data_IF_898662760495
#
_entry.id   IF_898662760495
#
_cell.length_a   1.000
_cell.length_b   1.000
_cell.length_c   1.000
_cell.angle_alpha   90.00
_cell.angle_beta   90.00
_cell.angle_gamma   90.00
#
_symmetry.space_group_name_H-M   'P 1'
#
loop_
_entity.id
_entity.type
_entity.pdbx_description
1 polymer ?
#
# COMPACT_ATOMS: atom_id res chain seq x y z
N UNK A 1 11.49 20.28 53.30
CA UNK A 1 11.04 20.80 51.89
C UNK A 1 12.23 20.95 50.76
N UNK A 2 13.06 21.22 51.12
CA UNK A 2 13.60 21.21 49.38
C UNK A 2 14.07 20.06 49.18
N UNK A 3 14.48 18.88 49.75
CA UNK A 3 14.74 17.60 49.14
C UNK A 3 13.47 17.16 48.66
N UNK A 4 12.12 17.07 48.66
CA UNK A 4 11.06 16.87 47.98
C UNK A 4 11.07 17.42 46.82
N UNK A 5 11.27 18.72 47.12
CA UNK A 5 10.93 19.71 45.51
C UNK A 5 12.19 19.48 44.59
N UNK A 6 13.04 18.96 45.26
CA UNK A 6 14.25 18.52 43.88
C UNK A 6 14.25 16.89 43.72
N UNK A 7 13.47 16.34 44.36
CA UNK A 7 13.62 14.55 44.55
C UNK A 7 12.01 14.54 43.25
N UNK A 8 10.76 15.71 43.59
CA UNK A 8 9.81 15.85 42.39
C UNK A 8 10.30 16.55 40.56
N UNK A 9 11.11 17.07 40.87
CA UNK A 9 11.99 17.88 40.02
C UNK A 9 12.73 16.92 38.56
N UNK A 10 13.41 16.18 39.44
CA UNK A 10 14.02 14.42 38.70
C UNK A 10 12.89 13.90 38.23
N UNK A 11 11.82 13.48 39.05
CA UNK A 11 11.11 12.62 38.51
C UNK A 11 10.10 12.95 37.59
N UNK A 12 9.97 14.49 37.28
CA UNK A 12 9.47 14.94 36.29
C UNK A 12 10.13 15.35 34.95
N UNK A 13 11.49 15.38 35.24
CA UNK A 13 12.09 15.15 34.04
C UNK A 13 12.86 13.95 33.29
N UNK A 14 12.51 12.59 34.43
CA UNK A 14 12.28 11.65 33.97
C UNK A 14 10.92 11.15 33.14
N UNK A 15 9.98 11.43 33.72
CA UNK A 15 8.50 11.45 32.52
C UNK A 15 9.00 12.01 31.24
N UNK A 16 9.40 13.64 31.51
CA UNK A 16 9.28 14.34 30.21
C UNK A 16 10.34 13.57 29.33
N UNK A 17 11.52 13.01 29.30
CA UNK A 17 12.52 11.94 28.63
C UNK A 17 11.89 11.28 28.20
N UNK A 18 11.05 10.05 29.24
CA UNK A 18 10.44 9.17 28.74
C UNK A 18 9.16 8.91 27.59
N UNK A 19 8.30 10.75 27.47
CA UNK A 19 7.36 10.97 26.93
C UNK A 19 8.06 11.31 25.70
N UNK A 20 8.90 11.71 25.38
CA UNK A 20 10.08 12.72 24.13
C UNK A 20 10.16 11.31 23.44
N UNK A 21 10.92 10.05 24.00
CA UNK A 21 11.34 9.00 22.98
C UNK A 21 10.47 8.14 22.59
N UNK A 22 9.05 8.09 23.51
CA UNK A 22 7.73 7.25 23.10
C UNK A 22 7.09 7.81 22.07
N UNK A 23 7.20 9.81 21.92
CA UNK A 23 6.61 10.51 20.71
C UNK A 23 7.58 10.34 19.54
N UNK A 24 8.73 10.16 19.52
CA UNK A 24 10.00 10.34 18.34
C UNK A 24 9.74 8.72 18.26
N UNK A 25 9.55 7.33 18.58
CA UNK A 25 9.02 6.43 18.12
C UNK A 25 7.79 6.32 17.66
N UNK A 26 6.69 6.84 17.92
CA UNK A 26 4.85 6.97 17.33
C UNK A 26 5.34 7.76 16.32
N UNK A 27 6.28 8.97 16.03
CA UNK A 27 6.29 9.93 14.81
C UNK A 27 7.31 8.53 13.94
N UNK A 28 7.80 8.41 14.33
CA UNK A 28 8.85 7.32 13.28
C UNK A 28 7.72 5.87 12.93
N UNK A 29 6.89 5.48 13.64
CA UNK A 29 5.56 4.28 13.21
C UNK A 29 4.88 4.98 12.11
N UNK A 30 4.42 6.17 12.10
CA UNK A 30 3.09 7.02 11.24
C UNK A 30 4.22 7.11 9.92
N UNK A 31 5.12 7.78 10.53
CA UNK A 31 6.21 7.77 9.15
C UNK A 31 6.59 6.09 8.30
N UNK A 32 6.54 5.41 9.08
CA UNK A 32 7.37 4.49 7.93
C UNK A 32 5.63 3.76 7.48
N UNK A 33 4.58 3.76 8.01
CA UNK A 33 3.55 3.14 7.64
C UNK A 33 3.17 3.80 6.37
N UNK A 34 3.45 5.55 6.55
CA UNK A 34 3.28 5.91 5.33
C UNK A 34 3.68 5.76 3.93
N UNK A 35 5.20 5.50 4.04
CA UNK A 35 5.98 5.01 3.29
C UNK A 35 5.87 3.62 3.10
N UNK A 36 5.40 2.71 3.97
CA UNK A 36 4.91 1.41 3.29
C UNK A 36 3.65 1.44 2.67
N UNK A 37 2.68 2.01 3.44
CA UNK A 37 1.32 2.52 2.04
C UNK A 37 1.46 2.82 0.81
N UNK A 38 2.30 4.47 0.64
CA UNK A 38 2.26 4.38 -0.68
C UNK A 38 3.17 3.98 -1.32
N UNK A 39 4.08 3.13 -1.26
CA UNK A 39 5.25 1.92 -1.71
C UNK A 39 4.00 0.80 -2.68
N UNK A 40 3.21 0.40 -1.10
CA UNK A 40 2.41 -0.71 -1.53
C UNK A 40 1.01 -0.51 -2.88
N UNK A 41 0.66 0.47 -3.10
CA UNK A 41 -0.25 1.29 -3.59
C UNK A 41 0.79 1.53 -4.96
N UNK A 42 1.78 2.17 -5.01
CA UNK A 42 2.95 2.13 -6.03
C UNK A 42 3.38 0.70 -6.97
N UNK A 43 3.58 -0.38 -6.24
CA UNK A 43 3.60 -1.85 -6.38
C UNK A 43 2.40 -2.06 -7.00
N UNK A 44 1.17 -2.25 -6.55
CA UNK A 44 -0.02 -2.58 -6.93
C UNK A 44 -0.58 -0.82 -8.21
N UNK A 45 -0.01 -0.39 -8.47
CA UNK A 45 -0.41 0.40 -9.81
C UNK A 45 0.42 -0.62 -10.65
N UNK A 46 1.77 -0.95 -10.36
CA UNK A 46 3.06 -1.49 -11.78
C UNK A 46 2.19 -2.54 -11.93
N UNK A 47 1.60 -3.57 -11.05
CA UNK A 47 0.89 -4.71 -11.48
C UNK A 47 -0.28 -4.41 -12.25
N UNK A 48 -1.19 -3.37 -11.85
CA UNK A 48 -2.11 -2.98 -12.59
C UNK A 48 -2.27 -2.15 -14.03
N UNK A 49 -0.74 -2.24 -14.18
CA UNK A 49 -0.21 -1.89 -15.27
C UNK A 49 0.38 -3.22 -16.47
N UNK A 50 0.75 -4.26 -15.75
CA UNK A 50 0.75 -5.38 -16.30
C UNK A 50 2.54 -5.52 -16.45
N UNK A 51 2.71 -4.49 -15.34
CA UNK A 51 4.20 -4.75 -15.17
C UNK A 51 4.78 -5.98 -14.91
N UNK A 52 6.48 -6.09 -14.98
CA UNK A 52 7.19 -7.36 -14.64
C UNK A 52 7.32 -7.61 -13.00
N UNK A 53 7.86 -8.53 -12.70
CA UNK A 53 8.11 -8.83 -11.21
C UNK A 53 9.15 -7.46 -10.69
N UNK A 54 10.31 -7.54 -11.74
CA UNK A 54 11.27 -6.67 -11.30
C UNK A 54 11.14 -5.21 -11.56
N UNK A 55 10.35 -5.02 -12.46
CA UNK A 55 9.48 -3.55 -12.81
C UNK A 55 9.02 -2.87 -11.13
N UNK A 56 8.38 -3.91 -11.02
CA UNK A 56 6.90 -3.82 -9.67
C UNK A 56 7.98 -3.40 -8.34
N UNK A 57 8.92 -4.50 -8.02
CA UNK A 57 9.37 -4.28 -6.76
C UNK A 57 10.63 -2.86 -7.09
N UNK A 58 10.95 -3.13 -8.15
CA UNK A 58 12.07 -1.72 -8.13
C UNK A 58 11.05 -0.40 -7.77
N UNK A 59 10.24 -0.32 -8.64
CA UNK A 59 8.81 1.09 -8.34
C UNK A 59 8.75 0.94 -6.55
N UNK A 60 8.67 -0.21 -6.04
CA UNK A 60 7.85 -0.11 -4.38
C UNK A 60 9.65 0.82 -3.68
N UNK A 61 10.71 0.08 -4.13
CA UNK A 61 12.06 0.19 -3.35
C UNK A 61 12.19 2.00 -3.78
N UNK A 62 11.94 1.99 -5.40
CA UNK A 62 12.32 3.65 -5.59
C UNK A 62 11.24 4.70 -4.94
N UNK A 63 10.00 4.18 -4.66
CA UNK A 63 8.71 4.89 -4.28
C UNK A 63 9.24 5.14 -2.56
N UNK A 64 9.33 4.06 -2.02
CA UNK A 64 10.30 4.27 -0.28
C UNK A 64 11.60 5.08 -0.38
N UNK A 65 12.38 4.91 -0.64
CA UNK A 65 13.06 5.42 -0.80
C UNK A 65 13.24 7.30 -1.27
N UNK A 66 12.66 7.54 -2.28
CA UNK A 66 11.68 8.80 -2.09
C UNK A 66 11.02 9.59 -0.63
N UNK A 67 10.33 8.91 -0.38
CA UNK A 67 9.52 8.92 0.69
C UNK A 67 10.60 9.26 2.09
N UNK A 68 11.57 8.64 2.11
CA UNK A 68 12.45 8.38 3.13
C UNK A 68 13.55 9.40 2.85
N UNK A 69 13.56 10.01 2.27
CA UNK A 69 14.78 11.13 2.06
C UNK A 69 14.27 12.16 2.71
N UNK A 70 12.94 12.04 3.58
CA UNK A 70 12.47 13.28 4.60
C UNK A 70 12.91 13.18 5.75
N UNK A 71 13.61 12.01 6.19
CA UNK A 71 14.26 11.37 7.37
C UNK A 71 15.70 12.38 7.39
N UNK A 72 16.16 12.75 6.82
CA UNK A 72 17.48 13.43 7.20
C UNK A 72 18.58 12.73 6.63
N UNK A 73 19.99 13.52 6.41
CA UNK A 73 21.52 12.19 6.43
C UNK A 73 21.44 12.16 7.41
N UNK A 74 21.64 12.91 8.63
CA UNK A 74 22.33 12.78 9.68
C UNK A 74 21.46 11.93 11.30
N UNK A 75 22.66 11.28 11.09
CA UNK A 75 22.32 9.83 12.00
C UNK A 75 22.83 10.64 13.23
N UNK A 76 21.66 10.58 14.57
CA UNK A 76 22.49 10.90 15.85
C UNK A 76 22.68 9.41 16.57
N UNK A 77 24.15 9.59 15.91
CA UNK A 77 24.93 8.50 16.39
C UNK A 77 25.88 8.63 17.78
N UNK A 78 26.36 7.94 18.61
CA UNK A 78 26.64 7.78 20.40
C UNK A 78 28.03 7.63 20.31
N UNK A 79 28.86 8.50 20.57
CA UNK A 79 30.62 7.83 20.54
C UNK A 79 31.07 8.02 21.62
N UNK A 80 32.21 7.38 22.12
CA UNK A 80 33.05 7.06 23.57
C UNK A 80 31.89 6.83 24.69
N UNK A 81 30.85 5.66 24.42
CA UNK A 81 30.84 4.68 25.47
C UNK A 81 30.94 3.33 25.91
N UNK A 82 30.98 2.94 26.82
CA UNK A 82 31.44 1.42 27.19
C UNK A 82 30.26 0.80 26.24
N UNK A 83 30.44 -0.71 25.60
CA UNK A 83 29.77 -1.16 25.00
C UNK A 83 29.99 -2.47 26.09
N UNK A 84 28.85 -2.79 27.10
CA UNK A 84 29.03 -3.51 27.67
C UNK A 84 28.36 -4.87 27.98
N UNK A 85 28.56 -5.53 26.77
CA UNK A 85 28.10 -6.85 26.37
C UNK A 85 28.54 -7.40 24.84
N UNK A 86 29.12 -6.63 24.76
CA UNK A 86 29.85 -6.12 23.38
C UNK A 86 28.86 -6.69 21.61
N UNK A 87 28.43 -6.02 22.48
CA UNK A 87 27.28 -6.13 20.82
C UNK A 87 27.29 -5.15 19.71
N UNK A 88 28.72 -3.75 20.10
CA UNK A 88 28.98 -2.87 19.10
C UNK A 88 27.91 -1.54 19.18
N UNK A 89 27.49 -1.52 20.68
CA UNK A 89 26.15 -0.46 21.10
C UNK A 89 26.78 -0.20 22.13
N UNK A 90 27.36 1.51 22.25
CA UNK A 90 27.50 2.09 23.31
C UNK A 90 26.29 2.16 24.58
N UNK A 91 25.90 1.60 25.32
CA UNK A 91 24.71 2.16 26.27
C UNK A 91 25.08 3.20 27.44
N UNK A 92 26.64 3.69 27.36
CA UNK A 92 26.72 4.88 28.44
C UNK A 92 27.55 5.84 27.97
N UNK A 93 27.29 6.17 26.56
CA UNK A 93 27.71 7.37 26.02
C UNK A 93 27.41 8.05 26.35
N UNK A 94 27.88 9.39 26.30
CA UNK A 94 27.73 10.84 26.92
C UNK A 94 27.68 11.72 25.39
N UNK A 95 28.25 12.01 24.63
CA UNK A 95 28.78 12.24 23.34
C UNK A 95 27.75 12.02 22.49
N UNK A 96 27.38 12.84 21.63
CA UNK A 96 26.37 12.54 20.54
C UNK A 96 27.34 13.09 18.67
N UNK A 97 27.97 11.94 18.00
CA UNK A 97 28.41 12.35 17.48
C UNK A 97 27.46 12.48 16.36
N UNK A 98 27.85 14.34 15.89
CA UNK A 98 27.11 15.23 14.44
C UNK A 98 28.08 15.06 13.38
N UNK A 99 29.07 14.55 13.25
CA UNK A 99 29.98 14.50 12.14
C UNK A 99 30.21 13.23 11.25
N UNK A 100 29.43 12.22 11.79
CA UNK A 100 29.78 11.32 11.08
C UNK A 100 28.74 10.88 9.87
N UNK A 101 29.14 11.68 8.73
CA UNK A 101 28.54 11.09 7.42
C UNK A 101 28.70 10.00 6.67
N UNK A 102 27.61 9.33 7.77
CA UNK A 102 27.35 8.09 7.50
C UNK A 102 26.21 7.79 6.05
N UNK A 103 26.45 7.02 5.55
CA UNK A 103 25.16 6.59 4.70
C UNK A 103 24.16 6.96 5.54
N UNK A 104 22.75 7.50 4.61
CA UNK A 104 21.51 7.69 5.87
C UNK A 104 20.84 6.38 6.28
N UNK A 105 20.88 5.93 7.74
CA UNK A 105 19.90 4.57 8.13
C UNK A 105 18.63 4.92 7.97
N UNK A 106 18.51 5.20 6.47
CA UNK A 106 16.68 5.06 6.19
C UNK A 106 16.71 3.25 6.40
N UNK A 107 15.19 2.78 6.31
CA UNK A 107 15.41 1.59 5.99
C UNK A 107 14.59 1.46 4.90
N UNK A 108 15.57 0.93 4.32
CA UNK A 108 15.92 0.51 2.54
C UNK A 108 15.04 -0.85 2.63
N UNK A 109 13.98 -1.19 1.33
CA UNK A 109 14.00 -2.68 0.85
C UNK A 109 14.36 -3.07 0.34
N UNK A 110 14.13 -4.37 0.51
CA UNK A 110 15.24 -5.58 0.25
C UNK A 110 14.13 -5.72 -1.18
N UNK A 111 14.41 -5.69 -2.55
CA UNK A 111 13.47 -5.81 -3.68
C UNK A 111 12.76 -7.51 -3.22
N UNK A 112 13.92 -8.40 -2.70
CA UNK A 112 13.08 -9.46 -2.22
C UNK A 112 12.65 -10.36 -4.00
N UNK A 113 14.04 -10.67 -4.58
CA UNK A 113 13.85 -11.25 -6.00
C UNK A 113 13.36 -12.62 -5.75
N UNK A 114 13.96 -13.58 -5.04
CA UNK A 114 13.08 -15.10 -4.95
C UNK A 114 11.96 -15.33 -4.22
N UNK A 115 10.95 -14.08 -4.17
CA UNK A 115 9.69 -14.03 -3.72
C UNK A 115 9.67 -14.64 -2.53
N UNK A 116 10.93 -14.07 -1.28
CA UNK A 116 10.52 -14.90 0.10
C UNK A 116 9.80 -14.84 0.73
N UNK A 117 8.84 -15.36 1.69
CA UNK A 117 7.57 -15.10 2.53
C UNK A 117 7.91 -14.23 3.51
N UNK A 118 8.96 -14.17 4.09
CA UNK A 118 9.54 -13.33 5.02
C UNK A 118 10.58 -12.26 4.50
N UNK A 119 10.57 -11.90 3.40
CA UNK A 119 10.87 -10.42 2.85
C UNK A 119 10.25 -9.40 2.87
N UNK A 120 10.78 -8.20 2.15
CA UNK A 120 10.31 -6.82 2.42
C UNK A 120 9.29 -6.63 1.35
N UNK A 121 9.61 -7.11 0.54
CA UNK A 121 8.38 -6.73 -1.07
C UNK A 121 8.07 -8.12 -1.17
N UNK A 122 6.98 -8.69 -1.19
CA UNK A 122 6.13 -9.77 -1.47
C UNK A 122 4.81 -9.81 -2.51
N UNK A 123 5.20 -10.52 -3.85
CA UNK A 123 3.76 -10.70 -4.49
C UNK A 123 3.13 -11.78 -4.31
N UNK A 124 2.15 -11.47 -4.36
CA UNK A 124 0.87 -12.57 -4.31
C UNK A 124 -0.52 -12.31 -4.24
N UNK A 125 -1.31 -13.37 -3.59
CA UNK A 125 -2.74 -13.60 -3.29
C UNK A 125 -3.17 -12.69 -1.72
N UNK A 126 -3.93 -12.10 -1.85
CA UNK A 126 -3.98 -11.50 -0.16
C UNK A 126 -5.67 -12.47 -0.49
N UNK A 127 -5.97 -13.07 1.27
CA UNK A 127 -6.99 -14.11 1.76
C UNK A 127 -7.85 -13.75 2.46
N UNK A 128 -8.50 -12.71 1.82
CA UNK A 128 -9.63 -11.98 2.96
C UNK A 128 -10.70 -12.93 3.76
N UNK A 129 -10.57 -14.20 3.70
CA UNK A 129 -11.20 -15.05 4.46
C UNK A 129 -10.32 -16.12 5.82
N UNK A 130 -8.96 -15.78 5.47
CA UNK A 130 -8.05 -16.18 6.51
C UNK A 130 -7.42 -14.85 7.79
N UNK A 131 -8.66 -14.05 7.60
CA UNK A 131 -7.87 -13.03 8.51
C UNK A 131 -8.06 -13.19 9.93
N UNK A 132 -7.33 -13.76 11.43
CA UNK A 132 -8.55 -13.89 12.33
C UNK A 132 -8.65 -12.56 12.40
N UNK A 133 -10.51 -12.34 12.98
CA UNK A 133 -10.87 -11.41 13.97
C UNK A 133 -10.51 -10.76 15.15
N UNK A 134 -9.59 -11.90 15.88
CA UNK A 134 -8.40 -10.93 16.47
C UNK A 134 -7.30 -10.34 15.79
N UNK A 135 -7.36 -9.17 16.72
CA UNK A 135 -5.89 -8.52 16.33
C UNK A 135 -5.00 -8.09 17.50
N UNK A 136 -4.62 -9.01 17.87
CA UNK A 136 -3.79 -9.05 19.17
C UNK A 136 -2.52 -8.34 18.65
N UNK A 137 -2.01 -7.41 19.26
CA UNK A 137 -1.06 -6.76 19.72
C UNK A 137 0.14 -8.23 19.90
N UNK A 138 0.95 -7.76 19.34
CA UNK A 138 2.15 -9.10 19.10
C UNK A 138 1.73 -10.35 18.24
N UNK A 139 2.36 -9.83 16.77
CA UNK A 139 2.27 -11.19 16.53
C UNK A 139 3.65 -12.01 16.72
N UNK A 140 3.60 -12.81 17.77
CA UNK A 140 4.95 -13.68 17.33
C UNK A 140 4.94 -14.33 16.34
N UNK A 141 6.12 -14.35 15.44
CA UNK A 141 6.71 -14.99 14.05
C UNK A 141 5.70 -14.73 12.95
N UNK A 142 6.42 -14.20 11.98
CA UNK A 142 5.49 -13.96 10.50
C UNK A 142 4.61 -14.37 9.78
N UNK A 143 3.94 -14.97 10.73
CA UNK A 143 2.57 -15.97 10.38
C UNK A 143 1.82 -15.00 9.78
N UNK A 144 1.57 -15.41 8.84
CA UNK A 144 0.60 -14.58 7.60
C UNK A 144 -0.27 -15.91 6.82
N UNK A 145 -1.89 -15.99 7.55
CA UNK A 145 -2.60 -16.78 6.59
C UNK A 145 -3.55 -15.73 5.72
N UNK A 146 -3.15 -14.90 6.21
CA UNK A 146 -4.39 -13.86 5.00
C UNK A 146 -3.35 -13.24 3.87
N UNK A 147 -2.23 -14.11 3.32
CA UNK A 147 -1.47 -13.50 2.22
C UNK A 147 -0.32 -14.77 1.73
N UNK A 148 -0.63 -15.22 0.76
CA UNK A 148 -0.13 -16.37 -0.15
C UNK A 148 0.55 -16.08 -1.08
N UNK A 149 1.96 -16.10 -1.20
CA UNK A 149 2.91 -15.56 -2.41
C UNK A 149 2.68 -16.44 -3.38
N UNK A 150 2.70 -15.29 -4.55
CA UNK A 150 2.07 -15.97 -5.94
C UNK A 150 3.17 -15.11 -6.87
N UNK A 151 4.45 -15.71 -7.42
CA UNK A 151 4.92 -14.33 -8.12
C UNK A 151 4.34 -14.44 -9.96
N UNK A 152 3.69 -15.69 -10.33
CA UNK A 152 2.99 -15.62 -11.61
C UNK A 152 2.07 -15.17 -12.11
N UNK A 153 0.74 -15.12 -11.16
CA UNK A 153 -0.57 -14.53 -10.87
C UNK A 153 -0.82 -13.49 -9.54
N UNK A 154 0.12 -12.61 -9.24
CA UNK A 154 0.36 -11.90 -8.50
C UNK A 154 -1.02 -10.69 -8.29
N UNK A 155 -2.25 -10.95 -7.69
CA UNK A 155 -3.33 -9.81 -7.35
C UNK A 155 -3.17 -8.91 -6.27
N UNK A 156 -1.95 -8.77 -5.56
CA UNK A 156 -1.69 -7.94 -4.77
C UNK A 156 0.31 -7.71 -4.20
N UNK A 157 0.41 -6.78 -3.66
CA UNK A 157 1.80 -6.78 -3.47
C UNK A 157 1.55 -6.41 -1.27
N UNK A 158 2.06 -6.96 -1.04
CA UNK A 158 2.95 -7.07 0.34
C UNK A 158 4.35 -6.04 0.84
N UNK A 159 3.79 -4.57 1.51
CA UNK A 159 5.61 -4.54 1.82
C UNK A 159 5.57 -4.34 3.01
N UNK A 160 6.96 -3.79 3.63
CA UNK A 160 7.24 -4.21 4.81
C UNK A 160 8.56 -3.06 5.28
N UNK A 161 8.11 -2.24 6.26
CA UNK A 161 9.89 -1.42 6.76
C UNK A 161 9.81 -2.08 8.28
N UNK A 162 11.23 -2.19 8.40
CA UNK A 162 11.70 -2.72 9.48
C UNK A 162 12.27 -1.86 10.33
N UNK A 163 12.73 -1.40 11.87
CA UNK A 163 13.62 -1.01 12.04
C UNK A 163 14.12 -1.65 13.69
N UNK A 164 14.24 -2.81 13.47
CA UNK A 164 14.51 -4.32 14.65
C UNK A 164 15.88 -4.55 14.81
N UNK A 165 16.89 -4.32 13.77
CA UNK A 165 18.26 -4.09 13.61
C UNK A 165 18.58 -6.15 13.83
N UNK A 166 17.36 -6.70 13.19
CA UNK A 166 17.79 -7.94 12.84
C UNK A 166 18.54 -8.34 11.36
N UNK A 167 19.32 -9.55 11.73
CA UNK A 167 20.50 -9.91 10.26
C UNK A 167 19.35 -11.01 9.90
N UNK A 168 20.47 -11.76 8.77
CA UNK A 168 20.09 -12.78 8.44
C UNK A 168 18.33 -12.84 7.39
N UNK A 169 17.93 -11.72 7.59
CA UNK A 169 16.55 -11.80 6.86
C UNK A 169 16.41 -12.36 5.68
N UNK A 170 16.32 -13.15 5.14
CA UNK A 170 16.14 -14.02 3.97
C UNK A 170 14.78 -13.00 3.07
N UNK A 171 15.37 -12.38 2.13
CA UNK A 171 14.67 -11.74 0.89
C UNK A 171 14.10 -9.73 1.91
N UNK A 172 14.19 -9.80 2.28
CA UNK A 172 14.60 -8.80 3.84
C UNK A 172 15.81 -8.10 4.28
N UNK A 173 15.11 -6.72 4.35
CA UNK A 173 16.30 -5.79 5.67
C UNK A 173 15.33 -5.13 6.20
N UNK A 174 16.46 -4.76 8.00
CA UNK A 174 16.49 -4.11 8.82
C UNK A 174 17.66 -3.07 9.55
N UNK A 175 16.49 -1.52 9.13
CA UNK A 175 17.29 -0.78 10.09
C UNK A 175 17.54 -0.87 11.17
N UNK A 176 18.52 -0.21 12.27
CA UNK A 176 19.27 -0.23 13.12
C UNK A 176 17.38 0.31 13.96
N UNK A 177 17.41 0.01 14.99
CA UNK A 177 16.54 0.39 16.43
C UNK A 177 16.53 1.67 16.58
N UNK A 178 15.21 2.31 17.06
CA UNK A 178 15.22 3.56 17.72
C UNK A 178 16.13 3.74 18.68
N UNK A 179 17.16 4.31 18.68
CA UNK A 179 18.12 4.73 20.37
C UNK A 179 17.22 5.72 21.02
N UNK A 180 17.54 5.00 22.17
CA UNK A 180 16.93 6.16 23.52
C UNK A 180 17.28 7.35 23.46
N UNK A 181 16.94 8.28 23.59
CA UNK A 181 18.00 9.68 24.18
C UNK A 181 18.14 10.02 25.33
N UNK A 182 16.82 9.60 26.14
CA UNK A 182 16.36 10.43 27.20
C UNK A 182 15.79 9.68 28.49
N UNK A 183 15.91 7.88 28.26
CA UNK A 183 15.52 7.14 28.82
C UNK A 183 16.91 6.33 28.96
N UNK A 184 17.81 6.70 28.83
CA UNK A 184 18.95 5.69 29.14
C UNK A 184 19.28 6.21 30.54
N UNK A 185 18.98 7.73 31.36
CA UNK A 185 18.88 8.29 32.65
C UNK A 185 18.04 6.77 33.51
N UNK A 186 17.06 6.39 32.62
CA UNK A 186 16.28 5.27 33.72
C UNK A 186 17.27 3.84 34.52
N UNK A 187 16.18 3.12 35.30
CA UNK A 187 15.95 1.99 35.94
C UNK A 187 16.24 0.99 35.01
N UNK A 188 16.05 1.13 33.84
CA UNK A 188 16.08 0.00 32.37
C UNK A 188 17.43 -1.16 33.01
N UNK A 189 17.63 -2.12 32.63
CA UNK A 189 18.54 -2.54 32.83
C UNK A 189 20.08 -2.07 31.69
N UNK A 190 21.27 -2.06 31.59
CA UNK A 190 22.34 -1.46 30.84
C UNK A 190 22.15 -2.74 29.57
N UNK A 191 21.96 -3.54 29.25
CA UNK A 191 21.74 -4.20 28.03
C UNK A 191 20.12 -3.90 27.23
N UNK A 192 19.68 -3.53 28.07
CA UNK A 192 18.26 -2.84 27.53
C UNK A 192 18.04 -1.71 27.02
N UNK A 193 19.39 -0.76 27.57
CA UNK A 193 19.42 0.71 26.81
C UNK A 193 20.05 1.15 26.13
N UNK A 194 21.19 -0.09 25.56
CA UNK A 194 21.60 -0.41 24.12
C UNK A 194 20.58 -0.60 22.95
N UNK A 195 19.76 -1.50 23.15
CA UNK A 195 18.80 -2.36 22.20
C UNK A 195 17.90 -1.08 21.58
N UNK A 196 17.22 0.31 22.70
CA UNK A 196 16.42 1.38 21.96
C UNK A 196 14.86 0.26 21.09
N UNK A 197 14.06 1.04 20.67
CA UNK A 197 12.86 0.76 20.27
C UNK A 197 12.92 0.18 18.77
N UNK A 198 12.12 -1.06 18.80
CA UNK A 198 11.88 -1.22 17.36
C UNK A 198 10.64 -1.31 16.93
N UNK A 199 10.77 -0.38 15.54
CA UNK A 199 9.70 -0.44 14.89
C UNK A 199 9.58 -0.62 13.12
N UNK A 200 7.96 -1.51 13.08
CA UNK A 200 7.63 -2.35 12.20
C UNK A 200 6.53 -1.25 11.10
N UNK A 201 6.62 -1.48 9.86
CA UNK A 201 5.50 -1.37 9.08
C UNK A 201 4.36 -2.45 8.43
N UNK A 202 3.80 -2.55 8.30
CA UNK A 202 3.34 -3.68 7.02
C UNK A 202 1.78 -2.82 6.26
N UNK A 203 2.04 -2.72 5.20
CA UNK A 203 1.38 -2.37 3.75
C UNK A 203 0.85 -3.67 2.99
N UNK A 204 -0.75 -4.18 2.46
CA UNK A 204 -0.81 -4.62 1.41
C UNK A 204 -1.91 -4.12 0.87
N UNK A 205 -1.30 -3.77 -0.75
CA UNK A 205 -2.10 -3.08 -2.23
C UNK A 205 -2.51 -4.49 -2.75
N UNK A 206 -4.08 -4.64 -2.69
CA UNK A 206 -4.76 -5.51 -3.43
C UNK A 206 -5.72 -4.67 -4.75
N UNK A 207 -4.85 -5.93 -5.77
CA UNK A 207 -5.99 -5.11 -7.29
C UNK A 207 -7.32 -5.52 -7.04
N UNK A 208 -8.45 -4.16 -7.51
CA UNK A 208 -9.90 -4.16 -6.94
C UNK A 208 -10.27 -3.42 -8.22
N UNK A 209 -11.73 -4.22 -8.81
CA UNK A 209 -12.09 -3.63 -10.08
C UNK A 209 -12.23 -1.78 -9.91
N UNK A 210 -12.31 -1.14 -11.25
CA UNK A 210 -12.19 0.32 -10.98
C UNK A 210 -13.57 0.72 -10.23
N UNK A 211 -13.90 1.73 -9.59
CA UNK A 211 -14.86 2.50 -9.15
C UNK A 211 -15.30 3.74 -10.04
N UNK A 212 -14.04 4.50 -10.06
CA UNK A 212 -14.32 5.28 -10.77
C UNK A 212 -12.98 5.87 -11.85
N UNK A 213 -13.32 6.37 -12.76
CA UNK A 213 -12.05 6.92 -13.84
C UNK A 213 -12.13 8.31 -14.12
N UNK A 214 -11.16 9.31 -13.96
CA UNK A 214 -11.20 10.58 -13.84
C UNK A 214 -11.01 10.82 -15.48
N UNK A 215 -11.63 12.30 -15.75
CA UNK A 215 -12.34 12.76 -17.19
C UNK A 215 -11.14 13.47 -17.73
N UNK A 216 -9.88 13.59 -17.06
CA UNK A 216 -8.94 14.35 -17.68
C UNK A 216 -7.96 14.12 -18.71
N UNK A 217 -7.39 14.92 -19.56
CA UNK A 217 -7.52 14.41 -21.12
C UNK A 217 -5.89 14.86 -21.32
N UNK A 218 -4.84 13.47 -21.44
CA UNK A 218 -3.57 13.83 -21.66
C UNK A 218 -3.14 13.03 -21.69
N UNK A 219 -2.13 13.15 -22.90
CA UNK A 219 -1.47 12.60 -23.94
C UNK A 219 -0.68 10.98 -22.69
N UNK A 220 -0.53 11.61 -21.74
CA UNK A 220 -0.35 10.17 -20.58
C UNK A 220 -0.96 9.73 -19.88
N UNK A 221 -2.48 9.90 -19.97
CA UNK A 221 -3.51 9.34 -19.28
C UNK A 221 -4.19 8.71 -20.24
N UNK A 222 -4.93 7.29 -20.04
CA UNK A 222 -6.36 7.10 -20.81
C UNK A 222 -7.32 8.08 -20.18
N UNK A 223 -8.09 7.95 -20.55
CA UNK A 223 -9.54 8.69 -20.87
C UNK A 223 -10.63 7.74 -20.93
N UNK A 224 -11.84 7.79 -20.06
CA UNK A 224 -12.99 7.36 -20.52
C UNK A 224 -13.90 7.69 -21.88
N UNK A 225 -14.10 6.37 -22.56
CA UNK A 225 -14.66 6.11 -23.88
C UNK A 225 -16.04 6.32 -23.77
N UNK A 226 -16.57 6.97 -24.64
CA UNK A 226 -18.44 7.86 -24.54
C UNK A 226 -19.16 6.40 -25.00
N UNK A 227 -18.47 5.16 -24.75
CA UNK A 227 -19.25 3.62 -25.10
C UNK A 227 -19.64 3.12 -23.59
N UNK A 228 -19.92 1.99 -23.08
CA UNK A 228 -20.10 0.94 -22.69
C UNK A 228 -20.61 -0.46 -23.01
N UNK A 229 -20.01 -1.57 -22.91
CA UNK A 229 -20.15 -2.92 -23.18
C UNK A 229 -21.04 -3.67 -21.99
N UNK A 230 -22.26 -4.40 -22.29
CA UNK A 230 -23.03 -4.94 -21.24
C UNK A 230 -22.09 -6.04 -20.97
N UNK A 231 -22.01 -6.13 -19.69
CA UNK A 231 -21.46 -7.27 -18.86
C UNK A 231 -21.59 -8.78 -19.68
N UNK A 232 -23.05 -8.92 -20.05
CA UNK A 232 -23.23 -10.36 -20.79
C UNK A 232 -21.84 -10.48 -21.69
N UNK A 233 -22.16 -9.82 -22.54
CA UNK A 233 -20.95 -9.57 -23.94
C UNK A 233 -19.42 -9.97 -23.38
N UNK A 234 -19.28 -9.19 -22.39
CA UNK A 234 -17.28 -9.34 -21.89
C UNK A 234 -17.41 -10.42 -21.23
N UNK A 235 -18.27 -11.17 -20.83
CA UNK A 235 -18.28 -12.78 -19.87
C UNK A 235 -18.53 -13.55 -20.92
N UNK A 236 -18.89 -13.24 -22.01
CA UNK A 236 -19.48 -14.14 -23.16
C UNK A 236 -17.88 -14.57 -24.14
N UNK A 237 -17.11 -13.33 -23.80
CA UNK A 237 -15.73 -12.71 -24.82
C UNK A 237 -16.28 -12.24 -26.15
N UNK A 238 -17.24 -11.52 -26.11
CA UNK A 238 -18.12 -11.20 -27.44
C UNK A 238 -17.93 -9.82 -27.68
N UNK A 239 -16.78 -9.37 -28.47
CA UNK A 239 -16.26 -8.06 -28.48
C UNK A 239 -16.28 -7.56 -30.00
N UNK A 240 -17.10 -8.49 -30.94
CA UNK A 240 -17.26 -8.24 -32.55
C UNK A 240 -18.87 -7.39 -32.42
N UNK A 241 -19.12 -6.94 -33.09
CA UNK A 241 -20.69 -6.49 -33.90
C UNK A 241 -21.53 -6.53 -32.10
N UNK A 242 -20.80 -5.49 -31.31
CA UNK A 242 -21.62 -5.53 -29.96
C UNK A 242 -22.46 -4.46 -29.88
N UNK A 243 -23.49 -4.48 -29.38
CA UNK A 243 -24.65 -3.30 -28.76
C UNK A 243 -23.94 -2.38 -27.99
N UNK A 244 -23.24 -1.75 -28.19
CA UNK A 244 -22.59 -0.24 -27.45
C UNK A 244 -23.53 0.57 -26.95
N UNK A 245 -23.67 0.89 -25.57
CA UNK A 245 -24.35 1.63 -24.83
C UNK A 245 -23.86 3.29 -24.31
N UNK A 246 -24.22 4.18 -24.44
CA UNK A 246 -23.48 5.30 -23.96
C UNK A 246 -23.86 5.73 -22.15
N UNK A 247 -23.39 6.27 -21.64
CA UNK A 247 -23.02 6.42 -20.10
C UNK A 247 -23.36 7.72 -20.06
N UNK A 248 -23.86 7.88 -18.72
CA UNK A 248 -23.82 9.41 -18.79
C UNK A 248 -22.79 9.85 -17.11
N UNK A 249 -22.28 11.12 -17.76
CA UNK A 249 -21.46 11.59 -17.06
C UNK A 249 -21.85 11.69 -15.56
N UNK A 250 -20.73 11.43 -14.08
CA UNK A 250 -19.96 11.00 -14.28
C UNK A 250 -19.53 9.56 -14.75
N UNK A 251 -18.33 9.28 -14.94
CA UNK A 251 -17.55 7.98 -15.18
C UNK A 251 -17.25 7.13 -14.10
N UNK A 252 -18.36 7.06 -13.09
CA UNK A 252 -18.55 5.94 -12.53
C UNK A 252 -19.29 5.00 -11.95
N UNK A 253 -18.98 3.91 -11.21
CA UNK A 253 -20.30 3.38 -10.78
C UNK A 253 -21.53 3.48 -10.47
N UNK A 254 -22.98 2.91 -10.64
CA UNK A 254 -24.04 3.64 -10.71
C UNK A 254 -24.12 4.09 -11.87
N UNK A 255 -23.86 5.27 -12.69
CA UNK A 255 -23.80 5.98 -13.67
C UNK A 255 -24.92 5.04 -14.50
N UNK A 256 -26.06 5.76 -15.04
CA UNK A 256 -26.91 5.68 -15.62
C UNK A 256 -26.56 5.06 -17.01
N UNK A 257 -27.09 4.55 -17.72
CA UNK A 257 -26.76 4.42 -19.62
C UNK A 257 -28.12 5.66 -19.93
N UNK A 258 -27.53 5.99 -21.20
CA UNK A 258 -28.40 7.48 -21.85
C UNK A 258 -28.81 6.05 -22.91
N UNK A 259 -30.00 6.77 -23.62
CA UNK A 259 -29.85 6.49 -25.21
C UNK A 259 -29.15 7.38 -26.28
N UNK A 260 -28.13 6.98 -26.57
CA UNK A 260 -27.90 8.35 -27.43
C UNK A 260 -26.58 6.99 -28.36
N UNK A 261 -26.04 7.64 -29.30
CA UNK A 261 -24.56 7.26 -29.86
C UNK A 261 -23.64 6.90 -29.75
N UNK A 262 -22.87 5.66 -29.01
CA UNK A 262 -21.70 5.39 -28.85
C UNK A 262 -20.26 6.25 -29.71
N UNK A 263 -19.61 6.92 -28.64
CA UNK A 263 -18.15 7.48 -29.72
C UNK A 263 -17.15 6.51 -29.71
N UNK A 264 -16.78 5.90 -30.89
CA UNK A 264 -14.77 5.79 -31.24
C UNK A 264 -13.82 6.25 -30.11
N UNK A 265 -13.07 5.15 -29.57
CA UNK A 265 -11.93 5.42 -28.64
C UNK A 265 -11.03 4.61 -28.44
N UNK A 266 -10.14 4.87 -27.21
CA UNK A 266 -9.43 3.97 -26.61
C UNK A 266 -8.99 4.55 -25.09
N UNK A 267 -9.55 3.93 -24.26
CA UNK A 267 -8.92 3.96 -23.03
C UNK A 267 -10.12 3.12 -21.99
N UNK A 268 -10.41 3.56 -20.72
CA UNK A 268 -11.88 3.30 -19.89
C UNK A 268 -12.75 3.17 -20.55
N UNK A 269 -12.99 1.72 -20.66
CA UNK A 269 -14.87 1.59 -21.65
C UNK A 269 -15.87 1.20 -20.29
N UNK A 270 -16.25 1.57 -19.96
CA UNK A 270 -17.51 1.04 -18.93
C UNK A 270 -18.11 0.16 -19.31
N UNK A 271 -18.43 -1.09 -17.96
CA UNK A 271 -18.87 -1.91 -18.08
C UNK A 271 -20.43 -1.45 -17.50
N UNK A 272 -21.72 -1.94 -18.64
CA UNK A 272 -23.03 -1.80 -17.91
C UNK A 272 -23.51 -3.31 -17.41
N UNK A 273 -24.33 -3.08 -16.53
CA UNK A 273 -25.39 -4.21 -16.23
C UNK A 273 -26.61 -3.74 -16.16
N UNK A 274 -27.53 -4.52 -15.97
CA UNK A 274 -29.16 -4.51 -15.32
C UNK A 274 -28.83 -4.75 -13.78
N UNK A 275 -29.09 -3.47 -13.20
CA UNK A 275 -29.51 -3.59 -11.23
C UNK A 275 -30.54 -3.06 -11.10
N UNK A 276 -31.48 -3.78 -10.08
CA UNK A 276 -32.39 -3.28 -9.22
C UNK A 276 -32.30 -2.54 -7.87
N UNK A 277 -32.66 -1.51 -8.40
CA UNK A 277 -32.63 -0.23 -7.39
C UNK A 277 -34.50 0.36 -7.21
N UNK A 278 -34.89 0.67 -6.05
CA UNK A 278 -36.11 1.05 -5.32
C UNK A 278 -37.43 0.40 -5.92
N UNK A 279 -37.06 -1.01 -6.62
CA UNK A 279 -38.29 -1.93 -7.03
C UNK A 279 -38.18 -1.86 -8.73
N UNK A 280 -37.03 -0.76 -9.71
CA UNK A 280 -36.68 -0.74 -10.64
C UNK A 280 -35.57 -1.41 -11.55
N UNK A 281 -35.59 -2.38 -12.64
CA UNK A 281 -34.57 -1.98 -13.11
C UNK A 281 -33.97 -1.50 -14.17
N UNK A 282 -32.49 -0.89 -13.49
CA UNK A 282 -31.87 0.14 -14.29
C UNK A 282 -30.75 -0.90 -15.23
N UNK A 283 -30.11 0.07 -16.43
CA UNK A 283 -28.67 -0.06 -16.59
C UNK A 283 -28.26 0.65 -16.32
N UNK A 284 -26.72 0.17 -15.79
CA UNK A 284 -25.98 1.07 -15.10
C UNK A 284 -24.33 0.78 -15.03
N UNK A 285 -23.57 1.70 -14.79
CA UNK A 285 -22.26 0.87 -14.70
C UNK A 285 -21.88 0.35 -13.44
N UNK A 286 -21.28 -1.00 -14.33
CA UNK A 286 -21.01 -1.70 -12.80
C UNK A 286 -19.33 -1.72 -12.88
N UNK A 287 -18.19 -1.66 -13.74
CA UNK A 287 -16.99 -1.47 -13.64
C UNK A 287 -16.36 -0.41 -14.84
N UNK A 288 -15.28 -1.46 -15.13
CA UNK A 288 -14.58 -0.43 -16.51
C UNK A 288 -13.63 -1.56 -16.86
N UNK A 289 -13.20 -2.08 -18.15
CA UNK A 289 -12.50 -2.50 -19.07
C UNK A 289 -11.67 -1.38 -19.64
N UNK A 290 -10.36 -1.84 -20.22
CA UNK A 290 -9.36 -1.16 -21.28
C UNK A 290 -9.58 -1.73 -22.23
N UNK A 291 -10.12 -0.78 -23.22
CA UNK A 291 -10.32 -0.97 -24.89
C UNK A 291 -10.60 -0.35 -25.87
N UNK A 292 -9.99 -0.41 -27.41
CA UNK A 292 -9.90 0.72 -28.10
C UNK A 292 -11.56 0.06 -28.84
N UNK A 293 -12.22 1.31 -28.97
CA UNK A 293 -13.39 1.21 -29.46
C UNK A 293 -13.61 1.54 -31.26
N UNK A 294 -14.02 1.22 -32.60
CA UNK A 294 -14.12 1.64 -33.72
C UNK A 294 -15.47 0.43 -33.98
N UNK A 295 -16.04 1.66 -35.01
CA UNK A 295 -17.24 0.51 -35.70
C UNK A 295 -17.95 0.06 -35.10
N UNK A 296 -18.37 0.03 -34.00
CA UNK A 296 -18.81 -1.24 -33.07
C UNK A 296 -18.15 -2.58 -32.82
N UNK A 297 -17.04 -2.87 -32.93
CA UNK A 297 -15.94 -3.55 -32.87
C UNK A 297 -15.22 -3.09 -31.63
N UNK A 298 -15.36 -3.97 -29.80
CA UNK A 298 -14.59 -3.71 -28.98
C UNK A 298 -13.15 -4.46 -29.03
N UNK A 299 -11.91 -3.75 -29.06
CA UNK A 299 -10.38 -4.54 -28.90
C UNK A 299 -10.09 -4.39 -27.52
N UNK A 300 -10.19 -5.74 -26.13
CA UNK A 300 -9.58 -5.28 -25.16
C UNK A 300 -7.97 -5.28 -25.51
N UNK A 301 -7.48 -4.48 -24.22
CA UNK A 301 -6.20 -4.03 -24.71
C UNK A 301 -5.68 -3.73 -23.24
N UNK A 302 -4.40 -3.57 -22.34
CA UNK A 302 -3.83 -3.32 -21.80
C UNK A 302 -3.47 -1.99 -21.54
N UNK A 303 -2.70 -1.41 -20.15
CA UNK A 303 -2.33 -0.53 -20.34
C UNK A 303 -0.82 0.09 -20.97
N UNK A 304 -0.35 -0.84 -20.84
CA UNK A 304 0.92 -1.05 -21.54
C UNK A 304 1.07 -1.34 -23.37
N UNK A 305 0.09 -1.88 -23.64
CA UNK A 305 -0.71 -1.88 -25.26
C UNK A 305 -1.17 -0.43 -25.70
N UNK A 306 -1.39 -0.19 -24.81
CA UNK A 306 -1.80 1.52 -25.47
C UNK A 306 -1.06 2.54 -25.01
N UNK A 307 0.39 2.45 -24.70
CA UNK A 307 1.07 3.17 -24.32
C UNK A 307 1.30 4.23 -23.06
N UNK A 308 0.48 4.13 -22.34
CA UNK A 308 0.16 4.91 -21.16
C UNK A 308 0.96 4.40 -19.67
N UNK A 309 1.95 6.06 -19.55
CA UNK A 309 3.06 5.31 -17.82
C UNK A 309 2.12 5.25 -16.92
N UNK A 310 0.65 5.90 -16.98
CA UNK A 310 0.18 6.56 -15.69
C UNK A 310 -1.60 5.62 -15.68
N UNK A 311 -2.27 5.97 -14.40
CA UNK A 311 -3.35 5.62 -14.85
C UNK A 311 -4.22 6.53 -13.89
N UNK A 312 -5.95 7.00 -14.27
CA UNK A 312 -6.33 7.71 -13.91
C UNK A 312 -7.73 7.24 -13.58
N UNK A 313 -7.74 6.06 -12.35
CA UNK A 313 -8.73 5.28 -11.76
C UNK A 313 -8.60 5.53 -10.46
N UNK A 314 -9.84 5.09 -9.48
CA UNK A 314 -9.62 4.74 -8.35
C UNK A 314 -10.75 3.62 -8.12
N UNK A 315 -9.83 2.59 -6.86
CA UNK A 315 -10.79 1.61 -6.48
C UNK A 315 -11.86 2.41 -5.02
N UNK A 316 -11.71 2.96 -4.61
CA UNK A 316 -12.22 3.73 -3.19
C UNK A 316 -13.48 4.39 -3.74
N UNK A 317 -14.44 3.23 -3.06
CA UNK A 317 -16.16 3.95 -2.97
C UNK A 317 -16.41 5.01 -2.50
N UNK A 318 -15.33 5.92 -1.83
CA UNK A 318 -15.98 7.12 -1.23
C UNK A 318 -16.26 8.32 -2.27
N UNK A 319 -15.77 7.81 -3.60
CA UNK A 319 -15.47 8.79 -4.95
C UNK A 319 -16.82 8.88 -5.50
N UNK A 320 -17.64 7.86 -4.86
CA UNK A 320 -19.12 7.27 -6.00
C UNK A 320 -20.30 8.44 -5.04
N UNK A 321 -20.74 8.99 -5.90
CA UNK A 321 -21.89 9.91 -5.55
C UNK A 321 -23.00 9.74 -5.90
N UNK A 322 -23.58 8.44 -5.83
CA UNK A 322 -25.17 7.91 -6.02
C UNK A 322 -25.02 6.80 -4.69
N UNK A 323 -26.62 6.54 -4.79
CA UNK A 323 -26.84 5.34 -3.97
C UNK A 323 -26.31 4.24 -4.52
N UNK A 324 -25.61 3.42 -3.08
CA UNK A 324 -24.88 1.85 -3.61
C UNK A 324 -25.75 1.06 -3.44
N UNK A 325 -26.19 0.45 -4.39
CA UNK A 325 -27.58 -0.96 -4.33
C UNK A 325 -26.66 -1.83 -3.47
N UNK A 326 -26.66 -3.07 -3.08
CA UNK A 326 -26.41 -4.52 -2.60
C UNK A 326 -25.94 -5.19 -4.08
N UNK A 327 -27.04 -4.76 -5.13
CA UNK A 327 -26.97 -5.55 -6.34
C UNK A 327 -25.69 -5.02 -7.12
N UNK A 328 -25.97 -3.40 -6.72
CA UNK A 328 -24.96 -2.91 -7.52
C UNK A 328 -22.90 -3.17 -7.20
N UNK A 329 -23.05 -3.74 -5.71
CA UNK A 329 -21.80 -3.79 -5.02
C UNK A 329 -21.66 -5.65 -5.31
N UNK A 330 -22.59 -6.24 -5.15
CA UNK A 330 -22.22 -7.97 -5.82
C UNK A 330 -21.99 -7.92 -6.77
N UNK A 331 -22.37 -7.20 -8.40
CA UNK A 331 -22.37 -6.71 -9.54
C UNK A 331 -20.69 -6.70 -9.81
N UNK A 332 -20.73 -5.62 -9.19
CA UNK A 332 -19.21 -4.85 -9.41
C UNK A 332 -17.74 -5.95 -8.73
N UNK A 333 -18.00 -6.58 -7.40
CA UNK A 333 -17.43 -7.34 -6.86
C UNK A 333 -17.05 -8.68 -7.93
N UNK A 334 -18.20 -9.42 -8.75
CA UNK A 334 -18.44 -10.59 -9.50
C UNK A 334 -17.24 -9.83 -10.88
N UNK A 335 -16.59 -9.18 -10.86
CA UNK A 335 -15.99 -8.35 -11.77
C UNK A 335 -14.70 -8.95 -11.81
N UNK A 336 -13.84 -9.27 -10.44
CA UNK A 336 -12.68 -9.92 -9.96
C UNK A 336 -13.03 -11.18 -10.48
N UNK A 337 -14.16 -11.96 -10.83
CA UNK A 337 -14.28 -13.56 -11.51
C UNK A 337 -14.08 -13.71 -13.18
N UNK A 338 -14.05 -12.45 -13.27
CA UNK A 338 -14.33 -12.28 -15.23
C UNK A 338 -13.07 -13.01 -15.24
N UNK A 339 -12.62 -13.77 -16.64
CA UNK A 339 -11.08 -14.38 -16.78
C UNK A 339 -10.77 -13.23 -18.09
N UNK A 340 -9.60 -12.55 -17.58
CA UNK A 340 -8.78 -11.67 -18.25
C UNK A 340 -8.35 -10.60 -18.18
N UNK A 341 -7.52 -10.20 -18.68
CA UNK A 341 -6.31 -8.85 -17.99
C UNK A 341 -6.82 -7.37 -18.74
N UNK A 342 -8.18 -7.57 -19.26
CA UNK A 342 -8.88 -6.46 -19.81
C UNK A 342 -9.40 -5.77 -18.60
N UNK A 343 -9.74 -6.28 -17.52
CA UNK A 343 -10.62 -5.52 -16.85
C UNK A 343 -9.70 -4.27 -15.84
N UNK A 344 -10.53 -3.26 -15.64
CA UNK A 344 -9.35 -2.00 -15.37
C UNK A 344 -9.43 -2.65 -14.11
N UNK A 345 -8.07 -2.50 -13.24
CA UNK A 345 -8.45 -2.84 -11.64
C UNK A 345 -7.24 -1.75 -11.36
N UNK A 346 -7.93 -1.20 -9.98
CA UNK A 346 -6.67 -0.21 -9.08
C UNK A 346 -6.32 -0.77 -8.20
N UNK A 347 -5.32 -0.53 -7.10
CA UNK A 347 -4.91 -0.82 -5.89
C UNK A 347 -5.34 -0.27 -4.81
N UNK A 348 -6.38 -1.00 -4.09
CA UNK A 348 -6.93 -0.40 -2.78
C UNK A 348 -5.92 -1.02 -1.26
N UNK A 349 -5.97 -0.66 -0.24
CA UNK A 349 -4.99 -0.62 0.75
C UNK A 349 -6.22 -1.65 1.26
N UNK A 350 -5.86 -2.85 1.41
CA UNK A 350 -6.94 -3.71 2.26
C UNK A 350 -6.34 -4.39 3.85
N UNK A 351 -4.62 -3.91 3.87
CA UNK A 351 -4.33 -3.67 4.83
C UNK A 351 -3.50 -2.46 5.46
N UNK A 352 -3.41 -1.86 6.46
CA UNK A 352 -2.13 -0.82 6.85
C UNK A 352 -2.37 -1.13 8.37
N UNK A 353 -1.10 -1.94 8.93
CA UNK A 353 -1.01 -2.00 10.42
C UNK A 353 0.25 -1.31 10.54
N UNK A 354 0.60 -0.98 11.91
CA UNK A 354 1.19 -0.38 12.64
C UNK A 354 1.81 -2.04 13.43
N UNK A 355 2.93 -2.90 13.25
CA UNK A 355 3.49 -3.60 14.34
C UNK A 355 4.25 -3.06 15.28
N UNK A 356 3.80 -3.35 16.72
CA UNK A 356 4.29 -2.96 18.02
C UNK A 356 5.53 -4.12 17.99
N UNK A 357 6.56 -3.94 17.83
CA UNK A 357 7.80 -4.42 18.44
C UNK A 357 7.99 -4.37 20.12
N UNK A 358 7.06 -5.54 20.83
CA UNK A 358 7.58 -5.59 22.01
C UNK A 358 8.80 -5.79 22.26
N UNK A 359 9.38 -5.11 22.76
CA UNK A 359 10.80 -4.90 24.01
C UNK A 359 10.95 -6.41 24.53
N UNK A 360 11.95 -7.34 24.34
CA UNK A 360 11.68 -8.33 25.53
C UNK A 360 12.02 -7.90 26.48
#
# INVERSE_FOLDING_TARGET
MLILVVILLFALFAIAGLLIDIGMARLTQAHMQSVSDAAALEGGWQLAMGADQTTTRNAVVDRAAGMSESWGSHRIELEDGHDLNDDGKPESSQTINRDTLGDPIRPMLDPNVDNNTAGDIVLGKYMINEVPDELPGQPMGYDRHAFEPDVNDPNSVLVRLRRTGEDDLAGGASAERLTYLWSRGSLLDLGLKGDGIAVRSESIAKLAPVVAVGTAVSSSLPTAINAAIELVDVRAERFTDVKLLRPEDPFQIGSLMTGGDPEDGVGYLPIASSVMLEGSSEIRVVGFMLASVQDDDVTPMTLSDMGYERANATANLGWVTYPLSHDLLLVHQSLSDVEGDFIACAPALVRSQQIHGGTP
#
